data_IF_237300206133
#
_entry.id   IF_237300206133
#
_cell.length_a   1.000
_cell.length_b   1.000
_cell.length_c   1.000
_cell.angle_alpha   90.00
_cell.angle_beta   90.00
_cell.angle_gamma   90.00
#
_symmetry.space_group_name_H-M   'P 1'
#
loop_
_entity.id
_entity.type
_entity.pdbx_description
1 polymer ?
#
# COMPACT_ATOMS: atom_id res chain seq x y z
N UNK A 1 -43.66 29.65 6.94
CA UNK A 1 -42.45 29.68 6.95
C UNK A 1 -41.87 28.06 7.50
N UNK A 2 -42.24 27.74 8.91
CA UNK A 2 -41.92 26.57 9.49
C UNK A 2 -41.41 25.48 8.82
N UNK A 3 -42.63 24.50 8.01
CA UNK A 3 -42.99 23.80 7.43
C UNK A 3 -42.14 23.39 6.09
N UNK A 4 -41.58 24.57 5.32
CA UNK A 4 -40.69 24.59 4.27
C UNK A 4 -38.72 24.37 4.87
N UNK A 5 -38.55 24.89 6.01
CA UNK A 5 -37.22 24.68 6.94
C UNK A 5 -37.22 23.21 7.02
N UNK A 6 -38.15 22.92 7.30
CA UNK A 6 -37.69 21.12 8.00
C UNK A 6 -37.82 20.46 6.53
N UNK A 7 -38.47 20.62 5.69
CA UNK A 7 -38.30 20.03 4.41
C UNK A 7 -36.99 19.76 3.79
N UNK A 8 -36.09 20.98 3.88
CA UNK A 8 -35.25 21.41 3.15
C UNK A 8 -34.18 20.29 4.02
N UNK A 9 -34.54 20.29 5.58
CA UNK A 9 -33.11 19.44 6.32
C UNK A 9 -33.69 18.52 6.82
N UNK A 10 -35.37 17.68 6.22
CA UNK A 10 -34.53 16.35 6.07
C UNK A 10 -34.26 15.98 5.28
N UNK A 11 -34.59 16.73 3.82
CA UNK A 11 -34.18 16.18 2.13
C UNK A 11 -32.39 16.43 2.11
N UNK A 12 -31.77 17.18 3.06
CA UNK A 12 -29.94 17.70 3.43
C UNK A 12 -29.31 16.21 4.05
N UNK A 13 -30.50 15.78 5.07
CA UNK A 13 -29.81 14.47 6.00
C UNK A 13 -30.21 13.11 5.06
N UNK A 14 -31.60 12.62 4.35
CA UNK A 14 -31.38 11.84 3.56
C UNK A 14 -30.36 11.66 2.45
N UNK A 15 -30.10 12.91 2.02
CA UNK A 15 -28.72 12.98 0.61
C UNK A 15 -27.38 12.61 1.46
N UNK A 16 -27.11 13.29 2.68
CA UNK A 16 -26.28 13.17 3.09
C UNK A 16 -26.03 11.69 3.79
N UNK A 17 -27.12 10.75 4.31
CA UNK A 17 -27.16 9.51 4.47
C UNK A 17 -26.75 8.38 2.87
N UNK A 18 -27.03 9.02 2.16
CA UNK A 18 -27.32 8.13 0.69
C UNK A 18 -25.89 8.31 0.12
N UNK A 19 -24.81 9.62 0.29
CA UNK A 19 -23.69 9.72 0.02
C UNK A 19 -22.69 8.51 1.00
N UNK A 20 -23.20 8.88 2.12
CA UNK A 20 -22.20 8.11 3.30
C UNK A 20 -22.61 6.49 2.85
N UNK A 21 -23.43 5.92 2.44
CA UNK A 21 -23.68 4.57 2.34
C UNK A 21 -23.19 4.56 1.22
N UNK A 22 -23.16 5.22 -0.41
CA UNK A 22 -22.84 5.02 -1.59
C UNK A 22 -21.39 5.03 -1.28
N UNK A 23 -20.29 5.88 -0.21
CA UNK A 23 -19.17 5.98 0.07
C UNK A 23 -18.75 4.90 1.24
N UNK A 24 -18.97 4.14 1.50
CA UNK A 24 -18.89 2.91 2.75
C UNK A 24 -19.15 1.46 2.06
N UNK A 25 -20.21 1.69 0.88
CA UNK A 25 -20.05 0.67 -0.54
C UNK A 25 -19.23 0.83 -1.13
N UNK A 26 -18.13 1.69 -1.49
CA UNK A 26 -17.61 1.64 -2.76
C UNK A 26 -16.25 1.17 -1.79
N UNK A 27 -16.08 1.76 -0.71
CA UNK A 27 -14.81 1.21 -0.22
C UNK A 27 -14.78 -0.46 0.20
N UNK A 28 -16.28 -1.20 0.71
CA UNK A 28 -15.95 -2.66 0.26
C UNK A 28 -15.82 -3.23 -0.16
N UNK A 29 -16.21 -2.69 -1.64
CA UNK A 29 -15.78 -3.43 -3.11
C UNK A 29 -14.68 -3.69 -3.48
N UNK A 30 -13.82 -2.55 -3.53
CA UNK A 30 -12.37 -2.43 -3.87
C UNK A 30 -10.77 -2.08 -2.43
N UNK A 31 -11.56 -3.05 -1.39
CA UNK A 31 -10.58 -3.48 -0.30
C UNK A 31 -10.72 -4.93 0.04
N UNK A 32 -9.63 -5.77 0.04
CA UNK A 32 -9.67 -6.77 1.17
C UNK A 32 -9.87 -6.85 2.24
N UNK A 33 -10.33 -7.49 3.20
CA UNK A 33 -10.67 -7.98 4.57
C UNK A 33 -9.37 -8.98 4.92
N UNK A 34 -8.22 -7.84 5.64
CA UNK A 34 -7.28 -9.28 6.58
C UNK A 34 -7.22 -9.62 7.43
N UNK A 35 -7.61 -10.70 7.97
CA UNK A 35 -8.17 -11.43 9.19
C UNK A 35 -7.03 -10.98 10.40
N UNK A 36 -7.88 -10.84 11.74
CA UNK A 36 -6.87 -10.99 12.94
C UNK A 36 -6.23 -12.09 13.27
N UNK A 37 -5.04 -11.93 13.49
CA UNK A 37 -3.87 -13.03 13.76
C UNK A 37 -2.52 -12.59 13.58
N UNK A 38 -1.55 -13.70 13.79
CA UNK A 38 -0.03 -13.51 13.97
C UNK A 38 0.32 -13.93 12.44
N UNK A 39 1.69 -13.18 12.30
CA UNK A 39 2.28 -13.90 11.33
C UNK A 39 3.63 -13.59 11.67
N UNK A 40 4.58 -14.08 10.37
CA UNK A 40 5.65 -14.12 10.63
C UNK A 40 6.78 -12.67 9.46
N UNK A 41 6.90 -11.99 10.28
CA UNK A 41 7.57 -10.20 9.52
C UNK A 41 9.18 -10.54 9.65
N UNK A 42 9.35 -10.04 8.11
CA UNK A 42 11.09 -10.15 7.91
C UNK A 42 11.43 -11.45 7.36
N UNK A 43 12.73 -11.43 6.56
CA UNK A 43 13.30 -12.87 5.98
C UNK A 43 14.93 -13.23 6.32
N UNK A 44 15.16 -14.07 6.38
CA UNK A 44 16.46 -14.34 6.72
C UNK A 44 17.19 -14.57 5.37
N UNK A 45 17.08 -14.49 4.48
CA UNK A 45 17.51 -14.30 2.88
C UNK A 45 18.03 -12.77 2.28
N UNK A 46 17.23 -11.95 3.42
CA UNK A 46 17.44 -10.43 3.40
C UNK A 46 18.66 -10.13 3.52
N UNK A 47 19.02 -9.16 4.13
CA UNK A 47 20.92 -7.97 4.46
C UNK A 47 19.44 -8.41 5.98
N UNK A 48 20.88 -7.23 6.87
CA UNK A 48 20.44 -7.03 8.51
C UNK A 48 19.33 -6.18 8.48
N UNK A 49 18.79 -5.41 7.39
CA UNK A 49 17.73 -4.57 7.55
C UNK A 49 16.19 -5.06 7.85
N UNK A 50 16.06 -6.45 7.21
CA UNK A 50 14.88 -7.32 7.20
C UNK A 50 15.13 -8.33 8.07
N UNK A 51 16.08 -8.33 8.90
CA UNK A 51 16.31 -9.43 9.76
C UNK A 51 16.17 -8.75 11.50
N UNK A 52 15.27 -9.87 12.28
CA UNK A 52 15.49 -11.33 12.07
C UNK A 52 13.83 -11.65 11.89
N UNK A 53 13.21 -12.81 11.40
CA UNK A 53 12.22 -13.29 11.08
C UNK A 53 11.59 -13.06 12.72
N UNK A 54 10.82 -12.63 12.86
CA UNK A 54 9.84 -12.62 14.18
C UNK A 54 8.25 -12.34 13.89
N UNK A 55 7.60 -12.79 15.24
CA UNK A 55 6.18 -12.99 15.29
C UNK A 55 5.51 -11.63 15.23
N UNK A 56 4.52 -11.04 14.73
CA UNK A 56 3.42 -10.15 14.70
C UNK A 56 2.37 -10.19 14.71
N UNK A 57 1.83 -9.69 15.79
CA UNK A 57 -0.05 -10.08 16.02
C UNK A 57 -0.54 -9.00 15.67
N UNK A 58 -1.45 -8.48 14.79
CA UNK A 58 -2.34 -7.61 13.87
C UNK A 58 -3.77 -8.36 14.09
N UNK A 59 -4.06 -6.92 14.66
CA UNK A 59 -5.87 -6.80 14.45
C UNK A 59 -6.75 -7.16 13.11
N UNK A 60 -7.53 -6.98 12.54
CA UNK A 60 -8.52 -6.99 11.57
C UNK A 60 -8.15 -5.78 10.92
N UNK A 61 -7.86 -5.58 9.71
CA UNK A 61 -8.33 -4.63 9.28
C UNK A 61 -8.27 -4.69 7.52
N UNK A 62 -8.78 -3.78 6.84
CA UNK A 62 -8.94 -3.59 5.42
C UNK A 62 -7.95 -3.03 4.74
N UNK A 63 -7.45 -2.81 3.31
CA UNK A 63 -6.66 -2.86 2.87
C UNK A 63 -7.04 -2.66 1.07
N UNK A 64 -6.75 -1.78 0.72
CA UNK A 64 -6.96 -1.54 -1.04
C UNK A 64 -6.56 -3.15 -1.71
N UNK A 65 -7.17 -3.50 -2.72
CA UNK A 65 -7.21 -4.00 -3.54
C UNK A 65 -6.01 -3.88 -4.57
N UNK A 66 -6.02 -2.69 -5.22
CA UNK A 66 -4.98 -2.41 -5.83
C UNK A 66 -3.94 -0.76 -5.45
N UNK A 67 -2.85 -1.10 -5.73
CA UNK A 67 -2.55 0.56 -5.79
C UNK A 67 -3.31 1.59 -6.33
N UNK A 68 -2.98 3.02 -5.83
CA UNK A 68 -4.12 3.91 -5.87
C UNK A 68 -3.72 4.32 -7.54
N UNK A 69 -4.60 4.48 -8.62
CA UNK A 69 -4.57 4.84 -9.59
C UNK A 69 -4.00 6.22 -10.49
N UNK A 70 -3.71 6.68 -11.61
CA UNK A 70 -3.66 7.89 -11.83
C UNK A 70 -4.75 8.75 -11.50
N UNK A 71 -6.07 8.08 -11.95
CA UNK A 71 -7.35 8.60 -12.54
C UNK A 71 -7.82 9.24 -11.22
N UNK A 72 -7.80 8.15 -9.89
CA UNK A 72 -8.24 8.13 -8.58
C UNK A 72 -7.52 9.64 -8.20
N UNK A 73 -6.07 9.30 -8.00
CA UNK A 73 -5.19 10.42 -7.76
C UNK A 73 -5.61 11.95 -8.05
N UNK A 74 -5.45 11.66 -9.56
CA UNK A 74 -5.60 13.10 -10.25
C UNK A 74 -7.59 13.76 -9.55
N UNK A 75 -8.24 13.13 -8.90
CA UNK A 75 -9.31 13.46 -8.94
C UNK A 75 -9.08 14.26 -7.30
N UNK A 76 -8.15 13.83 -6.59
CA UNK A 76 -8.24 14.63 -5.64
C UNK A 76 -6.59 15.92 -5.76
N UNK A 77 -5.78 15.23 -6.61
CA UNK A 77 -5.29 16.81 -7.05
C UNK A 77 -5.25 16.69 -8.57
N UNK A 78 -6.02 17.08 -8.87
CA UNK A 78 -5.88 17.54 -10.70
C UNK A 78 -4.45 18.14 -11.29
N UNK A 79 -3.76 18.86 -10.30
CA UNK A 79 -2.59 19.63 -10.54
C UNK A 79 -1.23 18.29 -11.19
N UNK A 80 -1.93 16.98 -10.62
CA UNK A 80 -1.03 15.92 -10.85
C UNK A 80 -0.40 15.94 -12.04
N UNK A 81 1.29 15.56 -12.53
CA UNK A 81 1.37 15.15 -13.70
C UNK A 81 1.71 13.68 -13.63
N UNK A 82 1.43 12.71 -14.58
CA UNK A 82 1.86 11.90 -14.89
C UNK A 82 2.95 11.44 -15.46
N UNK A 83 3.75 10.33 -15.06
CA UNK A 83 5.15 9.80 -15.04
C UNK A 83 5.42 9.39 -16.77
N UNK A 84 5.85 9.44 -17.74
CA UNK A 84 5.65 8.39 -18.78
C UNK A 84 5.98 7.08 -18.83
N UNK A 85 6.55 6.79 -17.78
CA UNK A 85 6.28 5.36 -17.43
C UNK A 85 5.33 5.11 -16.74
N UNK A 86 4.26 5.62 -16.34
CA UNK A 86 2.76 5.55 -15.73
C UNK A 86 1.77 6.47 -16.59
N UNK A 87 1.73 6.06 -17.69
CA UNK A 87 0.47 7.13 -18.78
C UNK A 87 -0.71 6.79 -18.57
N UNK A 88 -1.12 5.67 -18.19
CA UNK A 88 -2.49 5.34 -18.06
C UNK A 88 -3.57 5.62 -17.09
N UNK A 89 -5.23 5.54 -17.10
CA UNK A 89 -5.37 5.76 -15.95
C UNK A 89 -5.55 5.15 -15.06
N UNK A 90 -5.68 3.57 -15.46
CA UNK A 90 -5.44 2.38 -14.14
C UNK A 90 -4.59 2.43 -13.97
N UNK A 91 -2.97 2.85 -14.88
CA UNK A 91 -1.73 2.85 -14.09
C UNK A 91 -1.73 3.31 -12.55
N UNK A 92 -1.16 2.70 -12.28
CA UNK A 92 -0.77 3.27 -10.26
C UNK A 92 0.17 4.69 -10.25
N UNK A 93 -0.63 5.42 -9.80
CA UNK A 93 0.24 7.02 -9.47
C UNK A 93 2.02 6.57 -8.94
N UNK A 94 2.47 7.76 -9.93
CA UNK A 94 3.82 7.61 -9.46
C UNK A 94 4.08 9.14 -9.33
N UNK A 95 5.35 9.33 -9.13
CA UNK A 95 5.95 10.80 -8.99
C UNK A 95 5.12 11.83 -7.57
N UNK A 96 5.53 11.08 -6.75
CA UNK A 96 4.34 11.40 -5.33
C UNK A 96 5.27 11.12 -4.06
N UNK A 97 5.46 11.88 -3.50
CA UNK A 97 5.69 12.04 -1.97
C UNK A 97 5.26 11.47 -0.94
N UNK A 98 5.87 10.91 -0.16
CA UNK A 98 5.01 10.63 1.08
C UNK A 98 3.68 11.04 2.11
N UNK A 99 4.10 12.51 2.03
CA UNK A 99 3.06 13.52 2.10
C UNK A 99 1.53 13.41 1.48
N UNK A 100 2.05 13.26 0.07
CA UNK A 100 0.82 13.52 -0.68
C UNK A 100 0.25 12.14 -0.90
N UNK A 101 1.02 10.80 -0.51
CA UNK A 101 0.49 9.60 -0.38
C UNK A 101 -0.48 9.79 1.10
N UNK A 102 -0.19 9.78 1.89
CA UNK A 102 -0.45 10.22 2.98
C UNK A 102 -1.99 10.85 3.29
N UNK A 103 -2.31 12.18 2.37
CA UNK A 103 -2.91 13.01 2.97
C UNK A 103 -3.62 12.42 1.63
N UNK A 104 -3.80 11.90 0.49
CA UNK A 104 -4.91 11.36 -0.39
C UNK A 104 -5.65 9.90 0.19
N UNK A 105 -4.58 9.14 1.17
CA UNK A 105 -5.44 8.06 2.13
C UNK A 105 -6.34 9.04 3.03
N UNK A 106 -5.99 10.13 3.58
CA UNK A 106 -6.94 10.67 4.79
C UNK A 106 -7.70 11.53 4.31
N UNK A 107 -8.15 12.03 3.18
CA UNK A 107 -8.93 11.97 2.05
C UNK A 107 -10.17 11.23 2.24
N UNK A 108 -9.60 9.77 1.83
CA UNK A 108 -10.78 8.51 1.83
C UNK A 108 -10.71 8.17 3.10
N UNK A 109 -10.49 8.79 4.41
CA UNK A 109 -10.85 8.42 5.72
C UNK A 109 -9.78 7.20 6.02
N UNK A 110 -8.96 7.11 5.45
CA UNK A 110 -8.45 5.77 5.90
C UNK A 110 -6.52 6.32 6.08
N UNK A 111 -5.83 5.87 5.77
CA UNK A 111 -4.00 6.23 6.29
C UNK A 111 -3.10 4.64 4.97
N UNK A 112 -2.27 5.13 5.15
CA UNK A 112 -1.10 4.63 4.74
C UNK A 112 -1.24 3.07 5.94
N UNK A 113 -1.26 2.23 5.46
CA UNK A 113 -0.52 0.50 5.27
C UNK A 113 0.63 0.71 6.79
N UNK A 114 0.40 0.05 8.14
CA UNK A 114 1.88 0.03 8.92
C UNK A 114 2.65 -1.13 7.86
N UNK A 115 3.85 -1.29 7.98
CA UNK A 115 4.93 -1.67 7.52
C UNK A 115 4.74 -3.07 7.46
N UNK A 116 4.00 -3.77 8.99
CA UNK A 116 3.58 -5.25 9.01
C UNK A 116 2.18 -5.10 8.42
N UNK A 117 1.60 -4.31 8.31
CA UNK A 117 -0.06 -4.55 7.31
C UNK A 117 0.16 -4.93 6.23
N UNK A 118 1.19 -4.21 5.74
CA UNK A 118 1.49 -3.97 4.11
C UNK A 118 1.85 -5.67 4.00
N UNK A 119 3.25 -6.12 4.75
CA UNK A 119 3.82 -7.81 4.62
C UNK A 119 2.67 -8.79 5.04
N UNK A 120 2.39 -8.71 5.88
CA UNK A 120 0.51 -9.56 6.38
C UNK A 120 0.07 -9.73 5.15
N UNK A 121 -0.68 -8.74 4.43
CA UNK A 121 -1.49 -8.46 3.64
C UNK A 121 -0.66 -9.08 2.39
N UNK A 122 0.60 -8.67 2.22
CA UNK A 122 1.69 -9.18 0.66
C UNK A 122 1.55 -10.94 0.43
N UNK A 123 2.14 -11.28 1.99
CA UNK A 123 2.21 -12.90 2.09
C UNK A 123 1.19 -13.51 2.15
N UNK A 124 0.09 -12.91 2.14
CA UNK A 124 -1.35 -14.17 1.75
C UNK A 124 -1.31 -15.02 2.59
N UNK A 125 -2.78 -15.58 2.98
CA UNK A 125 -2.62 -16.46 3.89
C UNK A 125 -1.93 -17.54 3.64
N UNK A 126 -0.99 -17.99 3.14
CA UNK A 126 -0.22 -18.93 2.82
C UNK A 126 1.45 -18.79 3.51
N UNK A 127 1.51 -17.60 3.79
CA UNK A 127 3.13 -16.60 3.88
C UNK A 127 4.12 -16.48 2.98
N UNK A 128 3.89 -16.82 1.35
CA UNK A 128 4.59 -17.17 0.32
C UNK A 128 5.65 -15.78 0.76
N UNK A 129 6.66 -16.41 -0.36
CA UNK A 129 8.24 -15.10 -0.43
C UNK A 129 7.82 -14.10 -1.03
N UNK A 130 7.24 -14.28 -2.49
CA UNK A 130 6.42 -13.67 -3.31
C UNK A 130 4.63 -13.58 -2.99
N UNK A 131 4.51 -12.44 -3.21
CA UNK A 131 2.66 -12.32 -3.54
C UNK A 131 2.09 -13.29 -4.12
N UNK A 132 2.62 -14.20 -5.01
CA UNK A 132 2.05 -14.66 -5.93
C UNK A 132 2.75 -16.11 -5.86
N UNK A 133 3.13 -16.18 -4.73
CA UNK A 133 3.90 -17.81 -4.54
C UNK A 133 5.44 -18.14 -4.33
N UNK A 134 6.09 -19.02 -4.49
CA UNK A 134 7.38 -19.10 -3.10
C UNK A 134 8.40 -18.85 -4.32
N UNK A 135 8.23 -18.82 -6.01
CA UNK A 135 9.48 -18.79 -6.48
C UNK A 135 9.23 -17.92 -7.49
N UNK A 136 10.08 -16.67 -8.15
CA UNK A 136 9.77 -15.98 -8.76
C UNK A 136 9.33 -15.83 -10.64
N UNK A 137 8.44 -15.22 -10.97
CA UNK A 137 7.29 -15.90 -12.34
C UNK A 137 7.12 -14.20 -12.73
N UNK A 138 7.79 -13.83 -13.37
CA UNK A 138 7.34 -12.71 -14.47
C UNK A 138 6.41 -12.82 -15.18
N UNK A 139 5.64 -13.75 -15.42
CA UNK A 139 4.02 -14.04 -15.96
C UNK A 139 3.15 -13.38 -14.74
N UNK A 140 3.23 -13.19 -13.72
CA UNK A 140 2.43 -13.08 -12.94
C UNK A 140 2.64 -11.73 -11.91
N UNK A 141 3.82 -11.17 -12.26
CA UNK A 141 4.11 -9.55 -12.09
C UNK A 141 4.83 -9.24 -12.45
N UNK A 142 4.85 -7.62 -12.44
CA UNK A 142 5.69 -6.65 -13.35
C UNK A 142 6.91 -6.37 -12.82
N UNK A 143 7.57 -7.24 -12.98
CA UNK A 143 9.76 -7.18 -12.72
C UNK A 143 10.77 -7.37 -13.18
N UNK A 144 11.55 -7.05 -13.19
CA UNK A 144 13.11 -7.46 -13.63
C UNK A 144 12.59 -6.64 -15.55
N UNK A 145 12.49 -5.92 -15.66
CA UNK A 145 12.30 -4.92 -16.87
C UNK A 145 13.18 -4.15 -17.27
N UNK A 146 13.52 -3.92 -18.46
CA UNK A 146 14.11 -2.67 -19.15
C UNK A 146 13.81 -1.33 -18.30
N UNK A 147 13.68 -0.39 -18.01
CA UNK A 147 13.86 1.03 -17.55
C UNK A 147 12.74 1.69 -18.49
N UNK A 148 12.64 1.56 -19.65
CA UNK A 148 11.60 1.74 -20.63
C UNK A 148 10.57 1.08 -20.10
N UNK A 149 10.51 -0.19 -20.03
CA UNK A 149 8.65 -0.48 -19.84
C UNK A 149 7.89 -0.12 -18.82
N UNK A 150 8.00 0.40 -17.95
CA UNK A 150 6.87 1.44 -17.21
C UNK A 150 6.36 0.30 -16.30
N UNK A 151 5.18 0.85 -16.05
CA UNK A 151 4.56 0.12 -14.87
C UNK A 151 3.26 -0.49 -15.72
N UNK A 152 2.47 -1.56 -15.48
CA UNK A 152 1.12 -2.30 -15.65
C UNK A 152 0.19 -1.99 -14.91
N UNK A 153 -1.48 -1.58 -15.69
CA UNK A 153 -2.52 -1.26 -15.12
C UNK A 153 -2.40 -2.21 -13.44
N UNK A 154 -3.22 -1.04 -12.50
CA UNK A 154 -3.64 -1.71 -10.87
C UNK A 154 -3.74 -3.72 -11.19
N UNK A 155 -5.00 -3.62 -11.79
CA UNK A 155 -4.88 -4.66 -12.30
C UNK A 155 -4.80 -6.24 -13.29
N UNK A 156 -3.45 -5.82 -13.78
CA UNK A 156 -2.92 -6.34 -14.94
C UNK A 156 -2.77 -8.19 -14.46
N UNK A 157 -2.61 -8.34 -13.34
CA UNK A 157 -1.99 -9.83 -13.15
C UNK A 157 -2.88 -10.37 -12.23
N UNK A 158 -2.92 -11.53 -11.67
CA UNK A 158 -3.46 -12.29 -10.52
C UNK A 158 -3.68 -11.65 -9.59
N UNK A 159 -4.42 -12.16 -8.39
CA UNK A 159 -4.48 -11.07 -6.95
C UNK A 159 -4.03 -12.72 -6.23
N UNK A 160 -2.94 -11.83 -5.11
CA UNK A 160 -2.57 -13.13 -4.06
C UNK A 160 -3.62 -13.55 -3.28
N UNK A 161 -3.59 -14.40 -2.32
CA UNK A 161 -4.52 -15.43 -2.04
C UNK A 161 -5.98 -14.13 -0.98
N UNK A 162 -5.14 -13.60 -0.22
CA UNK A 162 -6.06 -12.25 0.49
C UNK A 162 -6.87 -11.15 -1.01
N UNK A 163 -6.69 -11.82 -2.39
CA UNK A 163 -7.11 -10.44 -3.07
C UNK A 163 -6.81 -9.62 -3.88
N UNK A 164 -5.31 -9.36 -3.22
CA UNK A 164 -4.85 -8.15 -3.27
C UNK A 164 -3.91 -8.16 -4.14
N UNK A 165 -3.55 -7.27 -5.26
CA UNK A 165 -2.69 -7.07 -6.76
C UNK A 165 -1.51 -6.51 -6.37
N UNK A 166 -0.83 -6.52 -7.14
CA UNK A 166 0.56 -6.33 -7.09
C UNK A 166 1.53 -5.96 -6.23
N UNK A 167 1.15 -6.98 -5.11
CA UNK A 167 2.07 -6.81 -4.04
C UNK A 167 3.38 -7.41 -3.97
N UNK A 168 4.01 -8.12 -4.95
CA UNK A 168 5.29 -7.78 -5.56
C UNK A 168 5.32 -7.26 -6.87
N UNK A 169 6.68 -6.21 -7.13
CA UNK A 169 6.60 -5.40 -8.66
C UNK A 169 5.82 -4.19 -8.67
N UNK A 170 5.74 -3.81 -10.00
CA UNK A 170 5.21 -2.84 -10.31
C UNK A 170 5.55 -1.65 -10.11
N UNK A 171 4.96 -1.19 -8.61
CA UNK A 171 6.05 -0.13 -8.00
C UNK A 171 6.03 0.10 -6.85
N UNK A 172 7.54 0.13 -6.04
CA UNK A 172 7.40 0.71 -4.78
C UNK A 172 6.49 1.46 -4.08
N UNK A 173 6.09 0.92 -2.81
CA UNK A 173 4.83 1.21 -1.94
C UNK A 173 5.25 1.73 -0.68
N UNK A 174 4.92 3.33 -0.47
CA UNK A 174 4.50 4.30 0.95
C UNK A 174 3.63 3.07 2.04
N UNK A 175 4.59 3.01 3.02
CA UNK A 175 3.94 2.58 3.92
C UNK A 175 4.60 3.72 5.22
N UNK A 176 3.44 3.69 6.59
CA UNK A 176 3.36 4.88 7.51
C UNK A 176 4.85 4.63 8.47
N UNK A 177 5.76 3.90 8.20
CA UNK A 177 6.40 4.08 9.27
C UNK A 177 7.42 4.66 9.06
N UNK A 178 8.05 5.18 9.65
CA UNK A 178 9.79 5.54 10.15
C UNK A 178 10.45 4.28 10.06
N UNK A 179 11.64 4.19 8.91
CA UNK A 179 12.50 3.05 9.15
C UNK A 179 13.51 3.15 10.77
N UNK A 180 13.29 1.99 10.77
CA UNK A 180 13.96 1.52 12.25
C UNK A 180 14.41 -0.26 12.11
N UNK A 181 15.45 -0.40 12.28
CA UNK A 181 16.11 -1.72 12.53
C UNK A 181 15.22 -2.67 13.72
N UNK A 182 14.35 -4.28 13.12
CA UNK A 182 13.51 -5.43 14.17
C UNK A 182 14.36 -5.32 15.21
N UNK A 183 13.48 -4.96 16.14
CA UNK A 183 14.16 -5.55 17.48
C UNK A 183 14.40 -6.83 17.58
N UNK A 184 15.88 -6.80 18.20
CA UNK A 184 16.08 -8.59 18.88
C UNK A 184 15.82 -8.52 19.95
N UNK A 185 15.03 -10.05 20.52
CA UNK A 185 14.82 -9.93 21.91
C UNK A 185 16.43 -10.51 22.74
N UNK A 186 15.66 -9.44 23.75
CA UNK A 186 16.89 -9.80 24.54
C UNK A 186 18.19 -8.21 24.62
N UNK A 187 18.08 -7.43 23.60
CA UNK A 187 18.95 -6.55 23.08
C UNK A 187 18.07 -5.16 23.52
N UNK A 188 18.99 -4.19 24.19
CA UNK A 188 17.81 -3.22 25.02
C UNK A 188 18.06 -1.98 23.58
N UNK A 189 16.68 -2.44 22.40
CA UNK A 189 16.95 -1.48 21.25
C UNK A 189 16.64 -0.62 21.87
N UNK A 190 17.07 0.96 23.00
CA UNK A 190 17.14 1.83 23.27
C UNK A 190 17.99 3.05 22.81
N UNK A 191 19.61 1.82 22.53
CA UNK A 191 20.55 2.37 21.82
C UNK A 191 20.88 2.37 20.35
N UNK A 192 19.85 1.37 19.63
CA UNK A 192 19.56 1.34 18.01
C UNK A 192 18.91 2.42 17.61
N UNK A 193 17.87 2.73 18.07
CA UNK A 193 16.70 3.82 16.90
C UNK A 193 17.08 5.34 17.31
N UNK A 194 18.15 5.56 16.47
CA UNK A 194 18.30 6.37 15.90
C UNK A 194 17.05 7.13 15.20
N UNK A 195 16.30 8.18 15.54
CA UNK A 195 15.39 8.33 14.65
C UNK A 195 15.46 8.53 13.00
N UNK A 196 14.76 7.75 12.36
CA UNK A 196 15.43 7.50 10.68
C UNK A 196 14.55 8.97 10.66
N UNK A 197 15.29 10.04 9.42
CA UNK A 197 14.14 10.61 8.63
C UNK A 197 14.17 10.08 7.11
N UNK A 198 13.87 8.80 7.09
CA UNK A 198 13.85 7.95 5.79
C UNK A 198 12.66 7.36 6.00
N UNK A 199 11.47 7.30 5.28
CA UNK A 199 10.37 6.69 5.17
C UNK A 199 10.60 5.25 4.66
N UNK A 200 10.11 4.13 4.82
CA UNK A 200 9.95 2.67 4.64
C UNK A 200 9.09 2.45 3.36
N UNK A 201 9.63 1.51 1.97
CA UNK A 201 9.08 1.37 1.25
C UNK A 201 9.17 -0.14 0.70
N UNK A 202 8.01 -0.52 0.30
CA UNK A 202 7.48 -2.32 0.67
C UNK A 202 7.38 -2.74 -1.04
N UNK A 203 7.53 -3.93 -1.98
CA UNK A 203 7.05 -4.55 -3.10
C UNK A 203 7.96 -4.53 -4.01
N UNK A 204 8.92 -3.65 -4.25
CA UNK A 204 9.80 -3.25 -5.28
C UNK A 204 8.73 -2.83 -6.90
N UNK A 205 9.82 -2.37 -7.78
CA UNK A 205 8.97 -2.35 -8.86
C UNK A 205 9.29 -3.01 -10.33
N UNK A 206 9.03 -2.32 -10.76
CA UNK A 206 9.10 -3.35 -13.16
C UNK A 206 10.59 -3.42 -13.68
N UNK A 207 11.28 -2.18 -12.84
CA UNK A 207 12.66 -2.44 -13.24
C UNK A 207 13.66 -3.29 -12.12
N UNK A 208 13.47 -3.96 -10.74
CA UNK A 208 13.90 -4.23 -10.25
C UNK A 208 13.85 -5.82 -10.50
N UNK A 209 15.25 -6.75 -9.87
CA UNK A 209 15.27 -7.85 -9.99
C UNK A 209 14.43 -8.49 -8.86
N UNK A 210 14.31 -10.06 -9.30
CA UNK A 210 13.38 -10.48 -8.18
C UNK A 210 14.06 -10.80 -6.92
N UNK A 211 15.19 -10.44 -6.38
CA UNK A 211 15.45 -9.97 -5.26
C UNK A 211 15.14 -8.76 -4.56
N UNK A 212 14.48 -8.00 -5.23
CA UNK A 212 14.36 -6.67 -4.68
C UNK A 212 12.11 -7.07 -4.76
N UNK A 213 11.58 -7.58 -5.11
CA UNK A 213 10.12 -8.30 -4.89
C UNK A 213 9.99 -9.01 -4.22
N UNK A 214 10.59 -9.34 -3.58
CA UNK A 214 9.98 -10.57 -2.32
C UNK A 214 9.32 -9.86 -1.55
N UNK A 215 8.40 -9.99 -0.42
CA UNK A 215 7.37 -9.36 -0.08
C UNK A 215 8.35 -8.68 1.56
N UNK A 216 9.82 -9.83 2.04
CA UNK A 216 9.91 -9.53 2.53
C UNK A 216 11.44 -8.40 2.77
N UNK A 217 11.21 -7.59 1.81
CA UNK A 217 12.02 -7.24 0.91
C UNK A 217 11.73 -5.45 1.47
N UNK A 218 12.81 -4.40 2.14
CA UNK A 218 12.92 -3.15 3.12
C UNK A 218 13.46 -2.39 2.02
N UNK A 219 13.10 -1.36 1.82
CA UNK A 219 13.58 -0.15 1.49
C UNK A 219 13.13 0.97 1.57
N UNK A 220 14.23 2.17 1.72
CA UNK A 220 14.21 3.36 2.45
C UNK A 220 14.50 4.42 1.86
N UNK A 221 13.71 5.86 1.95
CA UNK A 221 14.22 6.92 1.29
C UNK A 221 13.04 8.05 1.99
N UNK A 222 14.13 9.03 1.79
CA UNK A 222 14.01 10.65 2.71
C UNK A 222 11.62 11.06 2.03
N UNK A 223 11.11 10.89 2.80
CA UNK A 223 9.73 11.53 2.55
C UNK A 223 9.55 12.24 1.38
N UNK A 224 10.10 13.04 1.05
CA UNK A 224 10.48 14.52 0.26
C UNK A 224 10.54 13.75 -1.10
N UNK A 225 11.14 12.31 -1.66
CA UNK A 225 11.42 12.09 -3.10
C UNK A 225 10.12 11.71 -3.50
N UNK A 226 10.30 12.32 -5.18
CA UNK A 226 9.78 11.64 -5.78
C UNK A 226 10.06 10.74 -6.51
N UNK A 227 9.92 9.14 -7.03
CA UNK A 227 10.40 8.69 -8.26
C UNK A 227 9.33 7.93 -9.45
N UNK A 228 9.53 7.73 -10.58
CA UNK A 228 8.27 7.22 -11.49
C UNK A 228 8.46 6.02 -11.23
N UNK A 229 8.73 5.10 -10.03
CA UNK A 229 8.74 3.71 -9.76
C UNK A 229 7.86 3.85 -8.36
N UNK A 230 7.61 4.67 -7.80
CA UNK A 230 6.53 4.62 -6.71
C UNK A 230 5.40 5.22 -6.41
N UNK A 231 4.84 4.31 -5.97
CA UNK A 231 3.16 4.71 -5.87
C UNK A 231 2.74 4.14 -3.97
N UNK A 232 1.78 3.70 -3.74
CA UNK A 232 1.09 3.62 -2.64
C UNK A 232 -0.44 2.76 -2.56
N UNK A 233 -1.13 2.19 -1.47
CA UNK A 233 -2.23 1.77 -1.56
C UNK A 233 -2.68 2.19 -0.11
N UNK A 234 -4.10 1.98 0.41
CA UNK A 234 -4.28 2.91 1.71
C UNK A 234 -4.59 1.50 2.49
N UNK A 235 -4.90 1.68 4.06
CA UNK A 235 -5.75 1.15 4.39
C UNK A 235 -6.92 1.79 5.82
N UNK A 236 -7.59 0.89 6.15
CA UNK A 236 -8.96 1.52 7.20
C UNK A 236 -8.71 0.84 7.90
N UNK A 237 -8.91 0.74 9.45
CA UNK A 237 -9.26 0.04 10.64
C UNK A 237 -10.51 -0.53 10.51
N UNK A 238 -10.61 -2.00 10.70
CA UNK A 238 -12.23 -2.49 10.90
C UNK A 238 -13.40 -1.83 12.34
N UNK A 239 -14.40 -1.70 12.13
CA UNK A 239 -15.02 -1.02 12.37
C UNK A 239 -15.82 -1.97 14.10
#
# INVERSE_FOLDING_TARGET
MRKTKIFFLVFFLCLFIQVHLANSLQIHENTSLIPAGEFLMGTEEGTKIERPVHKVYLGEFRISRFEVSNIEFEIFQPSHTRSVSSPCDQCPVTMINWFEASSYCKNKNGRLPSEAEWEKAARGPAGYRYSFGENPDQSKSNFGHEFQVGVQAVNSFQPNGFGLYNMSGNVWEWVNDWFAFYAIAGLETQKIQRASNEKILRGGSWYNSAYYVNVGMRFKLSPHIKLNSIGFRCVWDSQ
#
